data_IF_610497019282
#
_entry.id   IF_610497019282
#
_cell.length_a   1.000
_cell.length_b   1.000
_cell.length_c   1.000
_cell.angle_alpha   90.00
_cell.angle_beta   90.00
_cell.angle_gamma   90.00
#
_symmetry.space_group_name_H-M   'P 1'
#
loop_
_entity.id
_entity.type
_entity.pdbx_description
1 polymer ?
#
# COMPACT_ATOMS: atom_id res chain seq x y z
N UNK A 1 5.14 -11.28 13.99
CA UNK A 1 4.96 -12.02 12.51
C UNK A 1 6.14 -11.95 12.09
N UNK A 2 6.80 -13.40 12.35
CA UNK A 2 8.23 -13.93 11.69
C UNK A 2 7.99 -13.85 9.95
N UNK A 3 8.34 -12.95 9.46
CA UNK A 3 8.89 -12.66 7.78
C UNK A 3 9.60 -14.73 8.00
N UNK A 4 9.12 -15.49 7.22
CA UNK A 4 10.50 -16.43 7.07
C UNK A 4 11.88 -15.49 6.11
N UNK A 5 12.98 -16.26 6.12
CA UNK A 5 14.50 -15.89 5.61
C UNK A 5 14.21 -16.00 4.09
N UNK A 6 13.44 -16.90 3.78
CA UNK A 6 12.79 -16.60 2.29
C UNK A 6 12.05 -15.92 1.73
N UNK A 7 11.21 -14.87 2.46
CA UNK A 7 10.18 -14.36 1.72
C UNK A 7 9.99 -13.85 0.23
N UNK A 8 11.14 -13.39 -0.43
CA UNK A 8 11.25 -13.18 -1.74
C UNK A 8 11.74 -14.26 -2.57
N UNK A 9 11.05 -15.60 -3.19
CA UNK A 9 11.97 -16.44 -3.62
C UNK A 9 12.93 -16.11 -4.58
N UNK A 10 12.53 -14.94 -5.54
CA UNK A 10 13.28 -14.07 -6.62
C UNK A 10 14.20 -12.92 -6.31
N UNK A 11 14.05 -12.59 -4.53
CA UNK A 11 15.06 -11.50 -4.24
C UNK A 11 15.11 -10.11 -5.20
N UNK A 12 13.67 -9.52 -5.65
CA UNK A 12 13.93 -8.55 -6.41
C UNK A 12 14.58 -7.22 -5.63
N UNK A 13 15.26 -6.71 -6.38
CA UNK A 13 15.78 -5.28 -6.25
C UNK A 13 14.80 -3.90 -6.23
N UNK A 14 13.87 -4.40 -7.14
CA UNK A 14 12.48 -3.20 -7.30
C UNK A 14 11.05 -4.18 -7.22
N UNK A 15 10.45 -2.99 -6.27
CA UNK A 15 8.91 -3.56 -6.31
C UNK A 15 7.96 -2.72 -7.20
N UNK A 16 7.05 -3.52 -7.37
CA UNK A 16 5.72 -1.98 -8.00
C UNK A 16 4.18 -2.91 -7.33
N UNK A 17 4.26 -1.84 -6.35
CA UNK A 17 3.02 -2.52 -5.59
C UNK A 17 1.95 -1.89 -6.08
N UNK A 18 1.11 -3.28 -7.10
CA UNK A 18 -0.15 -3.16 -7.21
C UNK A 18 -1.16 -3.47 -6.54
N UNK A 19 -1.13 -4.26 -5.60
CA UNK A 19 -2.04 -5.06 -4.53
C UNK A 19 -2.52 -3.34 -3.58
N UNK A 20 -4.01 -3.77 -3.64
CA UNK A 20 -5.05 -2.98 -2.67
C UNK A 20 -6.27 -3.54 -2.46
N UNK A 21 -6.76 -3.22 -1.66
CA UNK A 21 -8.13 -3.51 -0.95
C UNK A 21 -9.31 -2.29 -1.24
N UNK A 22 -9.40 -2.68 -2.64
CA UNK A 22 -10.42 -1.53 -3.74
C UNK A 22 -11.19 -2.12 -4.30
N UNK A 23 -12.72 -1.25 -4.88
CA UNK A 23 -13.78 -1.71 -5.11
C UNK A 23 -14.35 -0.05 -5.82
N UNK A 24 -15.81 -0.25 -6.69
CA UNK A 24 -16.21 1.09 -7.44
C UNK A 24 -16.40 1.75 -6.07
N UNK A 25 -17.30 2.89 -6.52
CA UNK A 25 -17.74 3.99 -5.35
C UNK A 25 -18.94 3.55 -4.77
N UNK A 26 -19.52 2.89 -4.49
CA UNK A 26 -20.55 2.33 -3.59
C UNK A 26 -19.69 1.26 -2.84
N UNK A 27 -18.70 0.55 -2.99
CA UNK A 27 -17.48 -0.36 -2.11
C UNK A 27 -17.14 0.60 -1.29
N UNK A 28 -16.45 1.40 -1.84
CA UNK A 28 -15.79 2.66 -1.05
C UNK A 28 -16.36 2.86 -0.34
N UNK A 29 -17.78 3.65 -0.25
CA UNK A 29 -18.64 3.77 0.49
C UNK A 29 -19.10 2.75 1.73
N UNK A 30 -19.25 1.36 1.88
CA UNK A 30 -19.61 0.42 2.30
C UNK A 30 -18.56 -0.32 3.12
N UNK A 31 -17.19 0.00 2.91
CA UNK A 31 -16.09 -0.82 3.24
C UNK A 31 -15.10 0.44 3.81
N UNK A 32 -15.42 1.52 4.08
CA UNK A 32 -14.50 2.05 4.29
C UNK A 32 -12.89 2.41 5.29
N UNK A 33 -13.76 1.67 6.24
CA UNK A 33 -12.61 1.36 7.55
C UNK A 33 -11.96 -0.55 7.44
N UNK A 34 -12.13 -1.13 6.45
CA UNK A 34 -11.82 -2.39 5.56
C UNK A 34 -10.65 -1.59 4.73
N UNK A 35 -11.11 -1.10 3.77
CA UNK A 35 -10.23 -0.56 2.43
C UNK A 35 -9.04 0.18 3.30
N UNK A 36 -9.22 1.12 4.89
CA UNK A 36 -8.07 1.80 5.43
C UNK A 36 -7.23 0.63 5.82
N UNK A 37 -7.73 -0.12 6.95
CA UNK A 37 -7.19 -1.61 7.37
C UNK A 37 -6.49 -2.49 6.69
N UNK A 38 -6.76 -2.83 5.52
CA UNK A 38 -6.01 -3.49 4.51
C UNK A 38 -5.08 -2.87 3.72
N UNK A 39 -5.63 -1.96 3.46
CA UNK A 39 -4.22 -1.26 2.59
C UNK A 39 -3.00 -0.61 3.40
N UNK A 40 -3.52 -0.40 4.73
CA UNK A 40 -2.92 -0.40 5.66
C UNK A 40 -1.25 -1.55 5.78
N UNK A 41 -2.46 -2.29 6.34
CA UNK A 41 -1.36 -3.66 6.58
C UNK A 41 -0.68 -4.15 5.63
N UNK A 42 -1.47 -4.19 3.98
CA UNK A 42 -0.67 -4.50 2.99
C UNK A 42 0.40 -3.60 2.71
N UNK A 43 0.72 -2.36 2.52
CA UNK A 43 2.03 -1.51 2.99
C UNK A 43 2.83 -1.45 3.95
N UNK A 44 2.54 -1.53 5.04
CA UNK A 44 3.63 -1.70 6.41
C UNK A 44 4.16 -3.27 6.19
N UNK A 45 3.41 -4.28 5.97
CA UNK A 45 4.30 -5.58 5.37
C UNK A 45 5.07 -5.77 4.80
N UNK A 46 4.55 -5.17 3.30
CA UNK A 46 5.61 -5.49 1.99
C UNK A 46 6.90 -3.77 2.31
N UNK A 47 7.08 -2.81 2.94
CA UNK A 47 7.60 -2.34 2.82
C UNK A 47 8.75 -2.57 4.64
N UNK A 48 8.11 -3.33 5.24
CA UNK A 48 9.25 -3.86 6.23
C UNK A 48 9.63 -5.16 5.23
N UNK A 49 9.00 -6.05 4.78
CA UNK A 49 9.74 -6.78 4.00
C UNK A 49 10.70 -6.54 2.61
N UNK A 50 10.81 -5.59 2.25
CA UNK A 50 11.90 -4.64 1.47
C UNK A 50 13.00 -4.30 2.06
N UNK A 51 12.77 -3.69 3.44
CA UNK A 51 13.85 -2.97 3.93
C UNK A 51 14.33 -4.27 4.61
N UNK A 52 14.34 -5.33 4.89
CA UNK A 52 14.67 -6.83 5.85
C UNK A 52 15.15 -7.23 4.79
N UNK A 53 15.13 -7.60 3.71
CA UNK A 53 15.59 -8.10 1.98
C UNK A 53 16.32 -7.43 1.39
N UNK A 54 16.26 -5.72 1.93
CA UNK A 54 17.66 -5.11 0.79
C UNK A 54 16.74 -4.88 -0.30
N UNK A 55 15.89 -4.33 -0.58
CA UNK A 55 14.72 -3.90 -1.81
C UNK A 55 15.35 -2.42 -1.62
N UNK A 56 15.95 -2.09 -3.44
CA UNK A 56 16.52 -0.87 -3.24
C UNK A 56 15.09 0.42 -3.69
N UNK A 57 14.20 -0.18 -4.56
CA UNK A 57 13.33 0.44 -4.64
C UNK A 57 11.53 0.20 -4.59
N UNK A 58 10.93 0.65 -4.50
CA UNK A 58 9.02 0.12 -4.12
C UNK A 58 8.52 1.80 -4.72
N UNK A 59 7.73 1.08 -6.02
CA UNK A 59 6.56 2.20 -6.59
C UNK A 59 5.45 1.68 -6.11
N UNK A 60 4.82 2.51 -5.97
CA UNK A 60 3.37 2.26 -4.63
C UNK A 60 2.35 3.73 -5.72
N UNK A 61 1.54 3.12 -6.46
CA UNK A 61 0.32 3.74 -7.21
C UNK A 61 -0.38 4.19 -5.78
N UNK A 62 -0.72 5.19 -6.19
CA UNK A 62 -1.60 6.27 -5.46
C UNK A 62 -2.94 6.45 -5.81
N UNK A 63 -4.09 6.95 -5.39
CA UNK A 63 -5.33 7.17 -6.28
C UNK A 63 -5.45 8.77 -6.39
N UNK A 64 -5.29 9.31 -6.84
CA UNK A 64 -6.13 10.61 -7.57
C UNK A 64 -7.26 10.93 -6.61
N UNK A 65 -7.93 10.26 -5.95
CA UNK A 65 -9.23 10.34 -5.28
C UNK A 65 -8.51 10.40 -3.56
N UNK A 66 -7.63 10.18 -3.84
CA UNK A 66 -6.82 10.38 -2.31
C UNK A 66 -6.63 12.20 -1.88
N UNK A 67 -6.84 13.07 -2.78
CA UNK A 67 -6.09 14.10 -2.61
C UNK A 67 -7.49 15.03 -2.41
N UNK A 68 -7.52 15.84 -1.64
CA UNK A 68 -8.29 17.05 -0.90
C UNK A 68 -9.56 17.65 -2.14
N UNK A 69 -11.18 17.14 -2.27
CA UNK A 69 -11.60 17.80 -2.98
C UNK A 69 -11.67 19.38 -3.23
N UNK A 70 -11.42 20.14 -2.27
CA UNK A 70 -10.87 21.33 -2.42
C UNK A 70 -9.81 21.89 -0.99
N UNK A 71 -9.46 22.96 -1.80
CA UNK A 71 -7.93 23.30 -1.89
C UNK A 71 -8.32 24.02 -0.33
N UNK A 72 -7.65 23.77 0.65
CA UNK A 72 -8.14 24.44 1.56
C UNK A 72 -7.01 25.91 1.86
N UNK A 73 -7.18 27.15 1.60
CA UNK A 73 -6.80 28.31 1.51
C UNK A 73 -6.70 28.73 3.25
N UNK A 74 -6.57 28.18 4.14
CA UNK A 74 -6.11 29.05 5.51
C UNK A 74 -5.01 28.63 5.96
N UNK A 75 -3.94 29.87 5.20
CA UNK A 75 -3.13 30.74 6.15
C UNK A 75 -3.13 32.16 5.63
#
# INVERSE_FOLDING_TARGET
>A
MLLDTNFFKNKPNIIINCAAYVGGIKFGMEHEGEIYLNNTLINLNLFECARKFGVERIVNPISNCSYPDVLQKDF
#
